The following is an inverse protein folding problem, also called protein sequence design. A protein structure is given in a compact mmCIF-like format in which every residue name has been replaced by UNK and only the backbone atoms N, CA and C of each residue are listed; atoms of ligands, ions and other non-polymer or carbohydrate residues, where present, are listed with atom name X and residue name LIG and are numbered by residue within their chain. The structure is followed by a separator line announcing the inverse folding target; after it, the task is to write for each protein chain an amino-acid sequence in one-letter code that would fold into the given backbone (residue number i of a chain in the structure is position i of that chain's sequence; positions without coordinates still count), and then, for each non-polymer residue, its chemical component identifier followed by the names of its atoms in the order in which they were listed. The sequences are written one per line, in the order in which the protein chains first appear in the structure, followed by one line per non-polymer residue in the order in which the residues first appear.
data_IF_159644452907
#
_entry.id   IF_159644452907
#
_cell.length_a   1.000
_cell.length_b   1.000
_cell.length_c   1.000
_cell.angle_alpha   90.00
_cell.angle_beta   90.00
_cell.angle_gamma   90.00
#
_symmetry.space_group_name_H-M   'P 1'
#
loop_
_entity.id
_entity.type
_entity.pdbx_description
1 polymer ?
#
# COMPACT_ATOMS: atom_id res chain seq x y z
N UNK A 1 -3.73 -47.13 79.38
CA UNK A 1 -5.12 -46.17 78.64
C UNK A 1 -3.88 -45.52 77.70
N UNK A 2 -4.42 -45.95 76.62
CA UNK A 2 -3.56 -44.85 74.84
C UNK A 2 -4.71 -44.08 74.78
N UNK A 3 -4.00 -43.30 74.27
CA UNK A 3 -4.24 -41.72 72.96
C UNK A 3 -3.74 -41.52 72.33
N UNK A 4 -4.59 -42.30 70.74
CA UNK A 4 -3.79 -42.28 69.91
C UNK A 4 -4.19 -40.67 69.10
N UNK A 5 -3.54 -39.90 68.73
CA UNK A 5 -3.11 -39.47 68.05
C UNK A 5 -3.30 -38.98 66.38
N UNK A 6 -3.86 -38.50 66.09
CA UNK A 6 -4.66 -38.71 64.69
C UNK A 6 -4.05 -37.38 63.96
N UNK A 7 -2.75 -37.17 63.44
CA UNK A 7 -2.54 -36.29 62.41
C UNK A 7 -2.94 -35.73 61.29
N UNK A 8 -3.88 -35.52 61.14
CA UNK A 8 -4.36 -34.91 59.50
C UNK A 8 -3.55 -34.01 58.92
N UNK A 9 -2.70 -34.58 58.06
CA UNK A 9 -1.68 -33.80 56.64
C UNK A 9 -2.91 -33.22 56.05
N UNK A 10 -2.86 -31.46 55.75
CA UNK A 10 -3.57 -30.97 55.26
C UNK A 10 -2.68 -30.56 53.67
N UNK A 11 -2.98 -31.41 52.75
CA UNK A 11 -2.14 -30.89 51.88
C UNK A 11 -2.89 -29.64 51.02
N UNK A 12 -2.07 -28.47 50.85
CA UNK A 12 -2.31 -27.58 50.14
C UNK A 12 -1.86 -27.58 48.61
N UNK A 13 -2.72 -27.67 48.06
CA UNK A 13 -2.38 -27.81 46.46
C UNK A 13 -1.98 -26.26 46.16
N UNK A 14 -1.06 -25.80 45.76
CA UNK A 14 -0.28 -24.59 44.89
C UNK A 14 -0.97 -24.81 43.73
N UNK A 15 -1.61 -24.31 43.28
CA UNK A 15 -2.40 -23.99 41.97
C UNK A 15 -0.81 -23.01 41.20
N UNK A 16 -0.13 -23.16 40.84
CA UNK A 16 0.47 -22.90 39.70
C UNK A 16 -0.06 -22.36 38.51
N UNK A 17 -1.11 -20.92 38.75
CA UNK A 17 -0.90 -19.93 37.56
C UNK A 17 0.15 -19.30 37.04
N UNK A 18 0.01 -20.74 35.85
CA UNK A 18 1.59 -19.54 34.64
C UNK A 18 0.90 -18.65 34.36
N UNK A 19 1.84 -17.57 34.81
CA UNK A 19 1.33 -16.27 33.86
C UNK A 19 2.07 -16.67 32.45
N UNK A 20 0.99 -16.52 31.82
CA UNK A 20 1.54 -16.28 29.78
C UNK A 20 2.66 -15.12 30.21
N UNK A 21 3.68 -15.37 29.07
CA UNK A 21 4.59 -13.90 29.08
C UNK A 21 3.64 -12.69 28.59
N UNK A 22 3.30 -11.82 29.13
CA UNK A 22 2.63 -10.58 28.96
C UNK A 22 3.97 -10.31 27.38
N UNK A 23 3.37 -10.88 26.58
CA UNK A 23 4.00 -9.98 25.37
C UNK A 23 3.70 -8.71 24.96
N UNK A 24 5.03 -7.92 24.91
CA UNK A 24 4.97 -6.16 24.52
C UNK A 24 3.59 -5.74 22.90
N UNK A 25 3.05 -4.85 23.47
CA UNK A 25 1.92 -4.55 22.26
C UNK A 25 2.84 -4.11 21.13
N UNK A 26 2.26 -4.73 20.00
CA UNK A 26 2.88 -4.58 18.73
C UNK A 26 2.42 -3.07 18.26
N UNK A 27 3.80 -2.18 18.06
CA UNK A 27 3.53 -0.90 17.30
C UNK A 27 3.17 -1.07 16.04
N UNK A 28 2.17 -0.68 15.66
CA UNK A 28 1.67 -0.80 14.37
C UNK A 28 1.94 1.00 13.75
N UNK A 29 2.97 1.35 12.44
CA UNK A 29 2.81 2.63 11.90
C UNK A 29 2.42 2.31 10.81
N UNK A 30 2.59 3.45 9.89
CA UNK A 30 2.34 4.22 8.75
C UNK A 30 3.19 5.35 7.75
N UNK A 31 3.43 5.24 6.78
CA UNK A 31 3.63 6.35 6.28
C UNK A 31 2.65 7.26 5.70
N UNK A 32 3.12 8.54 5.48
CA UNK A 32 2.29 9.86 5.54
C UNK A 32 0.91 9.46 4.61
N UNK A 33 1.15 8.74 3.46
CA UNK A 33 0.12 8.44 2.84
C UNK A 33 -0.82 7.92 3.49
N UNK A 34 -2.44 8.45 2.80
CA UNK A 34 -3.90 8.26 3.32
C UNK A 34 -3.83 6.70 3.39
N UNK A 35 -3.60 6.04 2.12
CA UNK A 35 -3.29 4.46 2.24
C UNK A 35 -3.14 3.88 3.03
N UNK A 36 -1.39 3.75 3.18
CA UNK A 36 -0.61 3.39 4.15
C UNK A 36 -1.04 3.33 5.86
N UNK A 37 -1.70 4.71 5.70
CA UNK A 37 -2.68 5.08 7.32
C UNK A 37 -3.70 4.01 7.38
N UNK A 38 -4.59 3.85 6.30
CA UNK A 38 -6.02 3.22 6.16
C UNK A 38 -5.58 1.55 6.84
N UNK A 39 -4.55 1.19 5.79
CA UNK A 39 -4.51 -0.03 5.72
C UNK A 39 -3.67 -0.26 6.93
N UNK A 40 -2.72 0.24 7.35
CA UNK A 40 -2.24 0.32 8.92
C UNK A 40 -3.18 0.37 9.90
N UNK A 41 -4.57 0.96 10.18
CA UNK A 41 -5.07 1.00 11.07
C UNK A 41 -6.53 0.03 10.62
N UNK A 42 -6.23 -0.70 9.41
CA UNK A 42 -7.00 -2.30 9.54
C UNK A 42 -6.24 -3.24 10.81
N UNK A 43 -4.69 -3.40 9.91
CA UNK A 43 -3.94 -4.31 10.46
C UNK A 43 -4.14 -3.90 11.93
N UNK A 44 -3.61 -2.74 12.61
CA UNK A 44 -4.18 -2.48 14.03
C UNK A 44 -5.31 -3.06 14.54
N UNK A 45 -6.45 -2.80 14.06
CA UNK A 45 -7.99 -2.96 14.25
C UNK A 45 -8.25 -4.50 14.71
N UNK A 46 -7.74 -5.37 13.10
CA UNK A 46 -8.12 -6.52 13.02
C UNK A 46 -7.01 -7.75 14.85
N UNK A 47 -5.96 -6.94 14.69
CA UNK A 47 -5.22 -7.16 15.67
C UNK A 47 -5.51 -7.56 16.73
N UNK A 48 -5.55 -5.72 17.43
CA UNK A 48 -6.66 -5.84 18.70
C UNK A 48 -8.24 -6.93 18.79
N UNK A 49 -8.76 -6.86 18.14
CA UNK A 49 -10.02 -7.62 17.68
C UNK A 49 -9.91 -9.14 18.07
N UNK A 50 -8.19 -9.96 17.59
CA UNK A 50 -7.52 -11.01 17.73
C UNK A 50 -7.08 -11.20 19.00
N UNK A 51 -7.14 -10.55 19.99
CA UNK A 51 -6.19 -10.65 21.03
C UNK A 51 -4.81 -9.74 21.11
N UNK A 52 -4.34 -9.73 20.02
CA UNK A 52 -3.06 -9.32 19.57
C UNK A 52 -2.65 -7.55 20.37
N UNK A 53 -2.55 -7.08 21.37
CA UNK A 53 -2.48 -5.68 21.90
C UNK A 53 -1.55 -4.62 20.84
N UNK A 54 -2.33 -4.05 20.54
CA UNK A 54 -1.40 -2.66 19.77
C UNK A 54 -0.84 -1.21 20.20
N UNK A 55 0.03 -0.49 19.39
CA UNK A 55 -0.19 0.61 19.87
C UNK A 55 0.13 1.57 18.79
N UNK A 56 -0.83 2.28 18.44
CA UNK A 56 -0.89 3.34 17.59
C UNK A 56 0.28 4.32 16.92
N UNK A 57 0.88 4.75 15.66
CA UNK A 57 2.37 5.27 15.50
C UNK A 57 1.96 5.80 14.32
N UNK A 58 0.62 5.95 13.66
CA UNK A 58 0.21 6.06 12.38
C UNK A 58 0.76 7.48 12.13
N UNK A 59 1.31 7.20 10.42
CA UNK A 59 1.15 8.96 9.77
C UNK A 59 2.72 9.20 10.75
N UNK A 60 4.03 8.82 11.09
CA UNK A 60 5.13 8.92 11.64
C UNK A 60 6.00 9.44 10.44
N UNK A 61 5.82 9.37 9.13
CA UNK A 61 6.78 10.39 8.20
C UNK A 61 6.89 9.62 6.83
N UNK A 62 7.77 10.28 5.91
CA UNK A 62 8.06 9.66 4.61
C UNK A 62 9.20 8.36 4.97
N UNK A 63 8.85 7.53 3.74
CA UNK A 63 9.59 6.44 3.39
C UNK A 63 10.72 6.19 4.35
N UNK A 64 11.62 6.96 4.39
CA UNK A 64 13.05 6.80 4.97
C UNK A 64 13.18 6.67 6.34
N UNK A 65 12.06 7.58 7.34
CA UNK A 65 11.53 7.93 8.60
C UNK A 65 11.44 6.67 8.95
N UNK A 66 9.93 6.18 8.38
CA UNK A 66 9.37 5.01 8.73
C UNK A 66 10.11 3.71 8.88
N UNK A 67 11.12 3.53 7.93
CA UNK A 67 11.93 2.52 7.27
C UNK A 67 13.07 2.59 8.52
N UNK A 68 13.76 3.64 8.63
CA UNK A 68 14.45 4.04 9.72
C UNK A 68 14.19 3.21 11.20
N UNK A 69 12.75 4.34 11.21
CA UNK A 69 11.72 3.76 13.17
C UNK A 69 11.80 1.58 12.99
N UNK A 70 11.21 1.33 11.83
CA UNK A 70 11.07 0.09 12.15
C UNK A 70 12.38 -1.16 12.25
N UNK A 71 13.58 -0.44 11.59
CA UNK A 71 15.44 -0.83 11.64
C UNK A 71 15.76 -0.64 13.46
N UNK A 72 15.53 0.58 13.75
CA UNK A 72 16.05 0.45 15.00
C UNK A 72 14.87 0.11 16.16
N UNK A 73 13.50 -0.39 15.79
CA UNK A 73 12.74 -1.37 16.65
C UNK A 73 11.93 0.04 17.75
N UNK A 74 11.95 1.00 17.44
CA UNK A 74 10.81 2.03 17.43
C UNK A 74 9.49 1.80 17.36
N UNK A 75 9.19 1.19 16.15
CA UNK A 75 8.02 0.25 15.41
C UNK A 75 8.15 -0.54 15.22
N UNK A 76 7.35 -2.08 14.67
CA UNK A 76 7.54 -3.35 15.19
C UNK A 76 6.90 -3.39 13.72
N UNK A 77 6.01 -2.67 12.78
CA UNK A 77 5.08 -3.48 11.56
C UNK A 77 4.71 -1.66 11.35
N UNK A 78 4.90 -1.66 10.04
CA UNK A 78 3.87 -0.96 8.69
C UNK A 78 4.05 -1.38 7.70
N UNK A 79 3.25 -0.71 6.71
CA UNK A 79 2.53 -1.22 4.99
C UNK A 79 4.07 -0.16 4.64
N UNK A 80 4.78 -1.06 3.73
CA UNK A 80 6.07 -0.95 2.99
C UNK A 80 4.56 -1.32 1.16
N UNK A 81 5.47 -0.97 0.47
CA UNK A 81 5.36 -1.07 -1.23
C UNK A 81 6.49 -1.96 -1.80
N UNK A 82 6.09 -2.73 -2.66
CA UNK A 82 7.18 -3.83 -3.12
C UNK A 82 8.32 -2.98 -3.80
N UNK A 83 8.52 -2.14 -4.30
CA UNK A 83 9.21 -1.75 -5.50
C UNK A 83 9.79 -0.92 -4.74
N UNK A 84 10.00 0.04 -3.34
CA UNK A 84 10.63 0.31 -2.62
C UNK A 84 11.90 -0.22 -2.44
N UNK A 85 12.00 -1.54 -2.74
CA UNK A 85 12.97 -2.45 -1.94
C UNK A 85 14.30 -2.23 -3.02
N UNK A 86 13.48 -2.18 -4.61
CA UNK A 86 14.48 -1.85 -5.38
C UNK A 86 15.69 -0.84 -5.14
N UNK A 87 15.19 0.54 -4.09
CA UNK A 87 16.10 1.64 -3.92
C UNK A 87 17.14 1.47 -2.61
N UNK A 88 16.10 0.40 -1.89
CA UNK A 88 17.22 0.51 -0.45
C UNK A 88 18.23 -0.61 -0.62
N UNK A 89 18.24 -1.39 -1.56
CA UNK A 89 19.07 -2.73 -1.84
C UNK A 89 19.86 -2.02 -2.95
N UNK A 90 19.77 -1.11 -3.66
CA UNK A 90 20.24 -0.44 -4.96
C UNK A 90 19.94 -1.46 -6.60
N UNK A 91 18.91 -2.17 -6.45
CA UNK A 91 18.78 -2.97 -7.50
C UNK A 91 16.94 -2.91 -8.20
N UNK A 92 17.12 -1.54 -8.02
CA UNK A 92 16.37 -0.80 -8.67
C UNK A 92 16.17 -1.42 -10.18
N UNK A 93 16.86 -1.47 -11.30
CA UNK A 93 16.95 -2.20 -12.52
C UNK A 93 16.47 -3.29 -12.71
N UNK A 94 16.13 -4.22 -12.06
CA UNK A 94 16.01 -5.58 -11.83
C UNK A 94 14.49 -5.91 -12.59
N UNK A 95 14.75 -6.66 -13.11
CA UNK A 95 13.36 -6.99 -14.27
C UNK A 95 12.31 -7.55 -13.20
N UNK A 96 12.86 -8.03 -12.38
CA UNK A 96 11.85 -8.54 -11.16
C UNK A 96 10.98 -8.02 -10.77
N UNK A 97 10.87 -6.39 -10.07
CA UNK A 97 10.19 -5.30 -9.97
C UNK A 97 8.85 -5.31 -10.92
N UNK A 98 9.28 -5.63 -11.94
CA UNK A 98 8.09 -5.72 -13.06
C UNK A 98 6.62 -6.42 -13.38
N UNK A 99 7.19 -7.71 -12.07
CA UNK A 99 6.38 -9.16 -11.93
C UNK A 99 5.87 -9.10 -10.00
N UNK A 100 4.60 -8.92 -10.14
CA UNK A 100 4.24 -8.87 -8.50
C UNK A 100 4.84 -9.88 -7.71
N UNK A 101 5.08 -11.34 -8.04
CA UNK A 101 5.34 -12.17 -7.03
C UNK A 101 6.81 -12.40 -6.95
N UNK A 102 7.53 -11.67 -8.04
CA UNK A 102 9.43 -11.95 -8.20
C UNK A 102 9.45 -10.80 -7.44
N UNK A 103 8.88 -9.64 -7.82
CA UNK A 103 9.30 -8.61 -7.03
C UNK A 103 9.45 -8.28 -5.62
N UNK A 104 7.76 -9.09 -5.00
CA UNK A 104 7.85 -9.50 -3.51
C UNK A 104 8.68 -10.24 -3.23
N UNK A 105 9.18 -11.67 -3.71
CA UNK A 105 10.36 -12.89 -3.64
C UNK A 105 11.06 -11.86 -3.38
N UNK A 106 12.01 -11.25 -4.43
CA UNK A 106 13.33 -10.67 -4.29
C UNK A 106 13.31 -9.29 -3.05
N UNK A 107 12.65 -8.83 -2.51
CA UNK A 107 12.51 -7.89 -1.45
C UNK A 107 12.35 -8.85 -0.27
N UNK A 108 11.63 -9.92 -0.09
CA UNK A 108 11.25 -10.31 1.11
C UNK A 108 13.12 -10.59 1.34
N UNK A 109 13.32 -11.42 0.43
CA UNK A 109 14.74 -12.44 0.66
C UNK A 109 15.78 -11.68 0.76
N UNK A 110 15.65 -9.97 0.13
CA UNK A 110 16.82 -9.30 0.54
C UNK A 110 16.80 -8.62 2.34
N UNK A 111 15.21 -8.11 2.46
CA UNK A 111 15.21 -7.64 3.36
C UNK A 111 15.24 -8.49 4.82
N UNK A 112 15.04 -9.78 4.50
CA UNK A 112 15.19 -10.34 5.90
C UNK A 112 16.83 -11.14 5.63
N UNK A 113 17.64 -11.04 4.54
CA UNK A 113 19.19 -11.37 4.90
C UNK A 113 19.93 -10.24 5.86
N UNK A 114 19.35 -8.75 5.12
CA UNK A 114 20.22 -7.81 5.49
C UNK A 114 19.87 -7.00 6.89
N UNK A 115 18.53 -7.12 6.92
CA UNK A 115 17.71 -6.53 8.56
C UNK A 115 16.97 -7.42 9.25
N UNK A 116 16.71 -8.72 9.01
CA UNK A 116 15.76 -9.74 9.47
C UNK A 116 14.38 -9.29 9.50
N UNK A 117 13.72 -8.11 8.37
CA UNK A 117 12.46 -7.80 8.25
C UNK A 117 11.90 -8.84 7.72
N UNK A 118 10.92 -9.20 8.01
CA UNK A 118 9.40 -10.24 7.22
C UNK A 118 8.67 -9.45 6.65
N UNK A 119 8.81 -10.14 5.60
CA UNK A 119 7.46 -9.56 4.78
C UNK A 119 6.46 -10.52 4.43
N UNK A 120 5.16 -9.50 4.80
CA UNK A 120 4.42 -10.76 4.97
C UNK A 120 3.17 -11.05 3.38
N UNK A 121 1.93 -10.91 3.82
CA UNK A 121 1.31 -11.53 2.42
C UNK A 121 1.03 -9.88 1.82
N UNK A 122 1.68 -9.87 0.58
CA UNK A 122 1.17 -8.27 -0.36
C UNK A 122 -0.33 -8.48 -0.18
N UNK A 123 -0.83 -6.96 -0.94
CA UNK A 123 -1.97 -7.10 -1.52
C UNK A 123 -1.85 -7.38 -3.19
N UNK A 124 -3.07 -7.60 -3.57
CA UNK A 124 -3.21 -8.12 -5.20
C UNK A 124 -3.72 -6.44 -5.82
N UNK A 125 -2.66 -5.50 -5.35
CA UNK A 125 -2.88 -4.18 -6.22
C UNK A 125 -1.55 -3.43 -6.33
N UNK A 126 -1.77 -2.37 -6.82
CA UNK A 126 -0.04 -1.99 -7.57
C UNK A 126 -0.43 -0.16 -7.28
N UNK A 127 0.39 0.34 -6.36
CA UNK A 127 0.30 1.96 -6.14
C UNK A 127 1.53 2.54 -7.20
N UNK A 128 1.66 1.87 -8.43
CA UNK A 128 2.66 2.38 -9.49
C UNK A 128 2.15 3.37 -9.62
N UNK A 129 3.24 4.73 -10.73
CA UNK A 129 2.25 5.73 -11.32
C UNK A 129 1.81 5.30 -12.69
N UNK A 130 0.56 6.05 -13.08
CA UNK A 130 0.47 5.52 -14.39
C UNK A 130 -0.80 6.35 -14.72
N UNK A 131 -1.24 6.51 -15.82
CA UNK A 131 -2.39 7.64 -16.78
C UNK A 131 -3.51 7.41 -16.09
N UNK A 132 -4.11 8.06 -16.35
CA UNK A 132 -5.73 8.03 -15.95
C UNK A 132 -6.12 9.33 -17.37
N UNK A 133 -7.52 8.91 -18.40
CA UNK A 133 -8.05 9.48 -19.62
C UNK A 133 -9.25 9.91 -18.74
N UNK A 134 -9.94 11.09 -19.24
CA UNK A 134 -11.25 11.48 -18.87
C UNK A 134 -12.24 10.56 -19.75
N UNK A 135 -13.49 9.92 -18.76
CA UNK A 135 -14.19 8.71 -19.34
C UNK A 135 -14.96 9.10 -20.64
N UNK A 136 -15.05 10.30 -21.12
CA UNK A 136 -15.93 10.57 -22.33
C UNK A 136 -14.85 10.19 -23.44
N UNK A 137 -13.30 11.14 -23.19
CA UNK A 137 -12.25 10.92 -23.73
C UNK A 137 -11.80 9.33 -24.01
N UNK A 138 -11.69 8.87 -23.48
CA UNK A 138 -11.73 7.51 -23.47
C UNK A 138 -12.53 6.34 -23.97
N UNK A 139 -13.87 6.91 -23.81
CA UNK A 139 -14.96 6.09 -24.65
C UNK A 139 -14.88 6.47 -26.46
N UNK A 140 -15.07 7.84 -26.28
CA UNK A 140 -15.07 8.79 -27.88
C UNK A 140 -13.40 7.90 -28.05
N UNK A 141 -12.55 7.25 -28.10
CA UNK A 141 -11.05 6.71 -28.67
C UNK A 141 -10.87 5.45 -28.48
N UNK A 142 -11.69 4.61 -27.59
CA UNK A 142 -11.88 3.30 -27.29
C UNK A 142 -10.61 3.25 -26.65
N UNK A 143 -10.25 3.59 -25.84
CA UNK A 143 -8.90 3.97 -24.42
C UNK A 143 -8.67 3.12 -23.45
N UNK A 144 -8.38 1.76 -23.37
CA UNK A 144 -8.41 1.17 -22.21
C UNK A 144 -7.13 0.73 -22.05
N UNK A 145 -5.83 0.56 -22.49
CA UNK A 145 -4.56 0.33 -22.52
C UNK A 145 -3.69 1.58 -22.89
N UNK A 146 -2.21 1.41 -22.30
CA UNK A 146 -1.29 2.27 -22.84
C UNK A 146 -1.07 1.97 -24.28
N UNK A 147 -1.19 0.80 -24.30
CA UNK A 147 -1.15 0.60 -26.07
C UNK A 147 -2.02 1.45 -27.06
N UNK A 148 -3.39 1.15 -26.34
CA UNK A 148 -4.11 2.21 -27.50
C UNK A 148 -4.16 3.72 -26.63
N UNK A 149 -3.63 4.32 -26.10
CA UNK A 149 -3.55 5.53 -25.78
C UNK A 149 -2.11 5.86 -26.84
N UNK A 150 -1.08 5.01 -26.43
CA UNK A 150 0.02 5.18 -27.89
C UNK A 150 -0.64 5.39 -29.43
N UNK A 151 -1.39 4.52 -29.51
CA UNK A 151 -2.31 5.22 -30.76
C UNK A 151 -3.13 5.96 -31.64
N UNK A 152 -3.75 6.67 -30.17
CA UNK A 152 -4.18 7.55 -30.52
C UNK A 152 -3.15 8.58 -30.44
N UNK A 153 -2.43 9.13 -29.99
CA UNK A 153 -1.55 9.72 -29.41
C UNK A 153 -0.53 9.79 -31.11
N UNK A 154 0.13 8.74 -31.61
CA UNK A 154 0.44 8.78 -32.75
C UNK A 154 -0.09 9.00 -34.13
N UNK A 155 -1.51 9.18 -33.74
CA UNK A 155 -3.28 9.61 -34.76
C UNK A 155 -3.01 10.47 -34.89
N UNK A 156 -2.66 11.29 -34.06
CA UNK A 156 -2.70 12.66 -33.95
C UNK A 156 -3.90 13.23 -32.69
N UNK A 157 -4.09 12.39 -31.89
CA UNK A 157 -5.34 12.72 -30.80
C UNK A 157 -4.73 13.62 -29.85
N UNK A 158 -6.06 14.58 -29.66
CA UNK A 158 -5.53 15.84 -28.75
C UNK A 158 -5.54 15.30 -27.51
N UNK A 159 -3.88 15.00 -27.29
CA UNK A 159 -3.74 14.99 -25.98
C UNK A 159 -3.41 16.03 -25.11
N UNK A 160 -3.70 16.46 -24.19
CA UNK A 160 -3.03 17.14 -22.82
C UNK A 160 -2.92 16.81 -21.65
N UNK A 161 -1.89 16.03 -21.14
CA UNK A 161 -1.33 15.24 -20.26
C UNK A 161 -0.87 16.67 -19.03
N UNK A 162 -1.86 16.13 -17.46
CA UNK A 162 -1.12 17.12 -16.24
C UNK A 162 -0.41 16.62 -15.77
N UNK A 163 0.86 16.37 -15.23
CA UNK A 163 2.15 15.69 -14.51
C UNK A 163 2.69 16.15 -13.52
N UNK A 164 3.25 15.64 -12.99
CA UNK A 164 4.34 16.58 -11.91
C UNK A 164 5.89 16.34 -12.49
N UNK A 165 6.81 17.64 -12.03
CA UNK A 165 7.79 17.73 -12.68
C UNK A 165 8.84 15.91 -12.38
N UNK A 166 8.47 15.57 -11.24
CA UNK A 166 9.26 14.46 -11.26
C UNK A 166 8.60 13.45 -12.66
N UNK A 167 7.67 13.08 -12.33
CA UNK A 167 6.98 12.10 -13.29
C UNK A 167 7.37 12.72 -14.62
N UNK A 168 7.29 13.78 -15.11
CA UNK A 168 7.82 14.46 -15.99
C UNK A 168 9.78 13.95 -16.38
N UNK A 169 10.25 14.03 -15.50
CA UNK A 169 12.20 14.35 -15.63
C UNK A 169 12.30 13.48 -14.91
N UNK A 170 12.35 12.42 -14.12
CA UNK A 170 12.70 11.16 -13.75
C UNK A 170 12.81 9.73 -14.15
N UNK A 171 12.83 10.29 -15.56
CA UNK A 171 12.64 8.88 -16.84
C UNK A 171 11.13 8.50 -16.94
N UNK A 172 10.05 8.25 -16.46
CA UNK A 172 9.19 7.61 -16.19
C UNK A 172 8.56 7.94 -17.46
N UNK A 173 8.14 9.25 -17.97
CA UNK A 173 7.53 9.06 -19.33
C UNK A 173 8.36 8.45 -20.42
N UNK A 174 9.32 8.83 -20.14
CA UNK A 174 10.49 8.56 -21.40
C UNK A 174 10.66 7.36 -21.26
N UNK A 175 10.66 6.67 -20.13
CA UNK A 175 10.51 4.52 -20.17
C UNK A 175 8.98 4.32 -20.54
N UNK A 176 7.60 4.82 -20.75
CA UNK A 176 6.51 4.46 -21.40
C UNK A 176 6.44 5.04 -22.79
N UNK A 177 6.92 5.86 -23.02
CA UNK A 177 7.12 6.69 -24.92
C UNK A 177 8.05 5.90 -25.25
N UNK A 178 9.12 5.01 -24.55
CA UNK A 178 10.07 3.89 -25.53
C UNK A 178 9.13 2.75 -25.43
N UNK A 179 8.66 2.08 -24.60
CA UNK A 179 7.63 0.84 -24.05
C UNK A 179 6.54 0.85 -25.21
N UNK A 180 6.10 1.84 -25.29
CA UNK A 180 4.76 1.71 -26.17
C UNK A 180 4.69 2.40 -27.62
N UNK A 181 6.12 2.99 -28.04
CA UNK A 181 6.45 3.64 -29.11
C UNK A 181 5.52 5.37 -29.51
N UNK A 182 5.42 5.34 -28.46
CA UNK A 182 4.58 7.30 -28.57
C UNK A 182 5.68 8.67 -28.51
N UNK A 183 5.35 9.70 -28.61
CA UNK A 183 6.21 10.90 -27.67
C UNK A 183 5.00 11.58 -27.63
N UNK A 184 5.30 12.36 -26.87
CA UNK A 184 4.92 13.72 -26.71
C UNK A 184 4.94 14.58 -26.77
N UNK A 185 4.39 15.81 -27.55
CA UNK A 185 5.27 17.58 -27.64
C UNK A 185 5.35 17.89 -26.19
N UNK A 186 5.77 18.53 -26.22
CA UNK A 186 5.99 19.70 -25.64
C UNK A 186 4.46 20.59 -24.76
N UNK A 187 3.94 21.10 -25.85
CA UNK A 187 3.01 21.77 -25.93
C UNK A 187 1.55 20.58 -25.38
N UNK A 188 1.67 18.86 -25.36
CA UNK A 188 0.57 18.36 -25.01
C UNK A 188 1.02 18.19 -23.11
N UNK A 189 2.12 18.71 -22.57
CA UNK A 189 2.69 18.41 -21.21
C UNK A 189 2.25 19.50 -20.79
N UNK A 190 1.57 19.61 -19.02
CA UNK A 190 1.48 20.55 -18.66
C UNK A 190 2.18 20.03 -17.14
N UNK A 191 3.09 20.32 -16.75
CA UNK A 191 3.82 20.14 -15.48
C UNK A 191 3.41 21.21 -14.22
N UNK A 192 2.45 19.97 -13.24
CA UNK A 192 2.00 21.29 -12.26
C UNK A 192 3.05 21.21 -11.17
N UNK A 193 3.10 22.29 -10.68
CA UNK A 193 4.05 22.52 -9.15
C UNK A 193 3.63 21.18 -7.59
N UNK A 194 4.60 21.14 -7.26
CA UNK A 194 3.83 19.92 -6.51
C UNK A 194 4.33 18.02 -6.80
N UNK A 195 3.89 17.25 -6.24
CA UNK A 195 4.09 15.95 -6.88
C UNK A 195 2.69 15.27 -6.28
N UNK A 196 1.59 16.00 -6.07
CA UNK A 196 0.80 15.37 -5.79
C UNK A 196 -0.75 14.75 -6.69
N UNK A 197 -0.74 14.09 -6.51
CA UNK A 197 -1.73 13.32 -8.20
C UNK A 197 -3.04 14.18 -7.89
N UNK A 198 -3.89 14.41 -7.15
CA UNK A 198 -5.07 15.43 -6.69
C UNK A 198 -4.62 16.81 -7.40
N UNK A 199 -3.70 17.53 -7.71
CA UNK A 199 -3.84 18.13 -8.78
C UNK A 199 -3.79 17.95 -9.96
N UNK A 200 -3.45 16.90 -10.79
CA UNK A 200 -3.05 16.49 -11.86
C UNK A 200 -4.56 16.15 -12.05
N UNK A 201 -5.49 15.06 -10.94
CA UNK A 201 -6.51 14.43 -11.56
C UNK A 201 -7.67 15.58 -11.27
N UNK A 202 -7.65 16.55 -10.72
CA UNK A 202 -8.38 17.81 -10.33
C UNK A 202 -8.45 18.42 -11.44
N UNK A 203 -7.08 18.66 -11.69
CA UNK A 203 -7.35 19.68 -13.41
C UNK A 203 -7.65 18.49 -15.15
N UNK A 204 -7.56 17.55 -14.56
CA UNK A 204 -8.51 16.65 -16.12
C UNK A 204 -9.69 16.51 -15.62
N UNK A 205 -10.42 16.71 -14.58
CA UNK A 205 -11.72 16.39 -13.94
C UNK A 205 -12.35 18.05 -14.62
N UNK A 206 -11.90 19.09 -13.81
CA UNK A 206 -12.19 20.29 -14.44
C UNK A 206 -12.09 20.88 -15.43
N UNK A 207 -11.07 20.53 -16.79
CA UNK A 207 -10.66 20.41 -18.21
C UNK A 207 -9.82 21.89 -18.22
N UNK A 208 -9.06 22.03 -16.94
CA UNK A 208 -8.03 23.17 -17.12
C UNK A 208 -7.34 22.83 -18.38
N UNK A 209 -6.68 24.37 -19.20
CA UNK A 209 -6.15 23.81 -20.20
C UNK A 209 -6.27 23.27 -21.32
N UNK A 210 -7.82 22.62 -21.42
CA UNK A 210 -7.84 21.40 -22.35
C UNK A 210 -7.26 19.79 -21.97
N UNK A 211 -6.67 19.71 -20.47
CA UNK A 211 -6.38 18.59 -19.91
C UNK A 211 -7.23 17.44 -20.22
N UNK A 212 -7.10 16.54 -20.79
CA UNK A 212 -7.94 15.18 -20.52
C UNK A 212 -7.07 14.08 -20.30
N UNK A 213 -6.02 13.97 -19.84
CA UNK A 213 -5.31 12.77 -19.26
C UNK A 213 -4.70 13.38 -18.19
N UNK A 214 -4.63 12.08 -16.70
CA UNK A 214 -3.79 12.95 -15.67
C UNK A 214 -2.68 11.57 -15.16
N UNK A 215 -1.48 12.41 -15.14
CA UNK A 215 -0.54 11.68 -13.87
C UNK A 215 -1.01 11.26 -12.56
N UNK A 216 -1.38 10.02 -12.17
CA UNK A 216 -1.91 9.31 -11.03
C UNK A 216 -1.16 7.93 -10.25
N UNK A 217 -1.57 7.45 -9.32
CA UNK A 217 -1.26 6.62 -8.56
C UNK A 217 -2.30 5.53 -8.94
N UNK A 218 -1.94 4.14 -8.79
CA UNK A 218 -2.99 3.24 -9.32
C UNK A 218 -4.21 3.05 -8.80
N UNK A 219 -3.63 2.94 -7.23
CA UNK A 219 -4.92 3.01 -6.54
C UNK A 219 -5.56 4.38 -5.88
N UNK A 220 -5.13 5.47 -6.64
CA UNK A 220 -5.98 7.38 -5.80
C UNK A 220 -7.52 7.00 -6.02
N UNK A 221 -7.75 7.68 -4.71
CA UNK A 221 -9.22 7.52 -4.71
C UNK A 221 -9.64 8.44 -5.70
N UNK A 222 -9.05 9.49 -6.30
CA UNK A 222 -9.40 10.52 -6.54
C UNK A 222 -10.11 10.30 -8.65
N UNK A 223 -9.28 9.33 -9.25
CA UNK A 223 -9.74 8.47 -10.05
C UNK A 223 -10.98 8.26 -10.10
N UNK A 224 -11.76 7.83 -9.10
CA UNK A 224 -13.41 7.14 -9.45
C UNK A 224 -14.22 8.52 -9.01
N UNK A 225 -13.89 9.20 -8.10
CA UNK A 225 -14.83 10.56 -8.22
C UNK A 225 -14.82 11.21 -8.87
N UNK A 226 -13.21 11.38 -9.87
CA UNK A 226 -13.14 12.52 -11.11
C UNK A 226 -13.57 11.70 -12.56
N UNK A 227 -14.16 10.09 -12.14
CA UNK A 227 -14.56 9.64 -13.66
C UNK A 227 -13.77 9.66 -14.53
N UNK A 228 -12.16 9.51 -13.87
CA UNK A 228 -11.62 8.41 -14.98
C UNK A 228 -11.46 7.69 -15.28
N UNK A 229 -10.41 7.12 -16.64
CA UNK A 229 -10.13 5.91 -16.71
C UNK A 229 -8.99 5.28 -16.81
N UNK A 230 -8.68 4.65 -15.90
CA UNK A 230 -7.51 3.99 -15.76
C UNK A 230 -6.37 3.36 -16.88
N UNK A 231 -5.85 3.86 -17.69
CA UNK A 231 -5.04 3.07 -18.71
C UNK A 231 -4.03 1.63 -18.10
N UNK A 232 -4.54 0.57 -18.78
CA UNK A 232 -3.75 -0.88 -18.08
C UNK A 232 -2.27 -0.58 -18.71
N UNK A 233 -1.29 -0.78 -17.83
CA UNK A 233 -0.08 -0.75 -18.59
C UNK A 233 0.42 -2.35 -19.25
N UNK A 234 -0.02 -2.28 -20.22
CA UNK A 234 -0.35 -4.20 -20.85
C UNK A 234 0.80 -4.67 -21.35
N UNK A 235 2.28 -3.81 -21.13
CA UNK A 235 2.92 -4.44 -21.97
C UNK A 235 4.31 -4.36 -20.38
N UNK A 236 4.12 -4.29 -18.89
CA UNK A 236 4.56 -4.27 -17.92
C UNK A 236 5.49 -3.22 -17.67
N UNK A 237 5.33 -1.59 -18.04
CA UNK A 237 6.83 -1.16 -17.98
C UNK A 237 7.31 -0.65 -16.88
N UNK A 238 5.81 -0.40 -15.96
CA UNK A 238 6.34 0.29 -14.43
C UNK A 238 6.67 -0.85 -13.53
N UNK A 239 7.34 -0.63 -12.38
CA UNK A 239 7.93 -1.51 -11.37
C UNK A 239 5.94 -1.88 -10.81
N UNK A 240 5.88 -2.98 -10.01
CA UNK A 240 5.11 -3.35 -9.45
C UNK A 240 5.12 -2.33 -7.95
N UNK A 241 4.40 -1.78 -7.37
CA UNK A 241 4.45 -1.20 -6.16
C UNK A 241 3.03 -1.84 -4.82
N UNK A 242 2.91 -3.42 -4.96
CA UNK A 242 2.51 -3.55 -3.86
C UNK A 242 1.99 -3.42 -3.02
N UNK A 243 1.25 -3.42 -2.07
CA UNK A 243 1.05 -2.84 -0.47
C UNK A 243 1.43 -4.21 0.54
N UNK A 244 2.35 -4.04 0.94
CA UNK A 244 2.97 -5.22 1.92
C UNK A 244 3.31 -4.09 2.94
N UNK A 245 2.38 -5.47 4.51
CA UNK A 245 2.85 -5.20 5.92
C UNK A 245 4.34 -6.25 6.03
N UNK A 246 5.07 -4.86 6.60
CA UNK A 246 6.38 -5.71 6.53
C UNK A 246 6.77 -5.42 8.15
N UNK A 247 7.09 -6.46 8.98
CA UNK A 247 7.55 -6.51 10.48
C UNK A 247 9.17 -7.13 10.77
N UNK A 248 9.53 -6.59 11.98
CA UNK A 248 10.49 -7.37 12.74
C UNK A 248 10.49 -8.67 13.12
N UNK A 249 11.10 -9.33 12.97
CA UNK A 249 11.39 -10.75 12.83
C UNK A 249 11.15 -11.16 14.33
N UNK A 250 11.82 -10.65 15.12
CA UNK A 250 11.07 -10.90 16.51
C UNK A 250 9.52 -10.43 16.87
N UNK A 251 8.96 -9.88 16.77
CA UNK A 251 7.61 -9.30 16.38
C UNK A 251 7.00 -10.89 16.19
N UNK A 252 7.44 -11.57 14.87
CA UNK A 252 6.69 -12.70 14.34
C UNK A 252 7.32 -14.07 14.94
N UNK A 253 8.06 -14.02 15.96
CA UNK A 253 8.31 -14.34 17.23
C UNK A 253 7.50 -14.63 17.90
N UNK A 254 7.56 -13.28 18.45
CA UNK A 254 6.25 -13.49 19.30
C UNK A 254 5.02 -13.84 19.18
N UNK A 255 4.73 -13.37 18.23
CA UNK A 255 3.15 -13.60 17.48
C UNK A 255 3.41 -13.89 16.42
N UNK A 256 3.51 -15.52 16.51
CA UNK A 256 3.28 -16.47 15.63
C UNK A 256 2.00 -16.48 14.70
N UNK A 257 0.83 -16.62 15.37
CA UNK A 257 -0.54 -16.01 14.75
C UNK A 257 -0.56 -15.15 13.75
N UNK A 258 0.15 -14.03 14.09
CA UNK A 258 0.02 -12.48 13.31
C UNK A 258 -0.02 -12.32 12.02
N UNK A 259 0.93 -13.36 10.89
CA UNK A 259 0.90 -13.69 9.67
C UNK A 259 -0.42 -13.99 9.19
N UNK A 260 -0.81 -15.29 9.85
CA UNK A 260 -2.83 -15.92 9.65
C UNK A 260 -3.28 -15.01 9.79
N UNK A 261 -3.63 -14.14 10.98
CA UNK A 261 -4.54 -12.88 11.18
C UNK A 261 -4.40 -11.82 10.26
N UNK A 262 -3.49 -11.23 9.58
CA UNK A 262 -3.14 -10.82 8.39
C UNK A 262 -3.74 -10.95 6.73
N UNK A 263 -3.21 -11.95 6.64
CA UNK A 263 -3.16 -12.82 5.11
C UNK A 263 -4.19 -12.72 4.74
N UNK A 264 -5.87 -12.95 5.64
CA UNK A 264 -6.89 -12.69 4.66
C UNK A 264 -7.23 -11.19 4.28
N UNK A 265 -7.02 -10.28 5.34
CA UNK A 265 -7.36 -8.92 4.89
C UNK A 265 -6.09 -8.46 3.88
N UNK A 266 -5.43 -8.85 3.61
CA UNK A 266 -4.43 -8.69 2.61
C UNK A 266 -4.81 -8.97 1.07
N UNK A 267 -5.04 -10.13 1.50
CA UNK A 267 -6.15 -10.64 -0.30
C UNK A 267 -6.88 -10.43 -0.42
N UNK A 268 -7.92 -9.60 0.54
CA UNK A 268 -9.31 -9.00 0.03
C UNK A 268 -8.35 -7.19 -0.42
N UNK A 269 -7.76 -6.77 -0.61
CA UNK A 269 -7.41 -5.58 -0.74
C UNK A 269 -6.78 -5.67 -2.52
N UNK A 270 -8.13 -5.33 -3.58
CA UNK A 270 -7.09 -4.99 -4.92
C UNK A 270 -7.28 -3.39 -5.06
N UNK A 271 -6.53 -3.29 -6.08
CA UNK A 271 -7.01 -2.22 -6.74
C UNK A 271 -8.02 -1.50 -6.68
N UNK A 272 -9.35 -1.91 -7.14
CA UNK A 272 -10.54 -1.46 -7.00
C UNK A 272 -10.87 -1.48 -5.41
N UNK A 273 -10.82 -1.85 -4.97
CA UNK A 273 -11.24 -1.77 -3.25
C UNK A 273 -10.80 -0.64 -2.56
N UNK A 274 -9.01 -0.91 -3.28
CA UNK A 274 -8.54 0.23 -2.73
C UNK A 274 -8.51 1.71 -3.38
N UNK A 275 -9.01 1.74 -4.43
CA UNK A 275 -9.67 3.37 -5.35
C UNK A 275 -10.61 3.25 -4.59
N UNK A 276 -11.53 2.33 -4.56
CA UNK A 276 -13.18 3.07 -3.28
C UNK A 276 -12.99 3.82 -2.01
N UNK A 277 -11.75 2.67 -1.40
CA UNK A 277 -12.14 3.23 0.14
C UNK A 277 -10.22 4.36 0.49
N UNK A 278 -9.87 4.90 -0.63
CA UNK A 278 -8.89 5.91 -0.80
C UNK A 278 -9.79 7.15 -1.07
N UNK A 279 -11.03 6.51 -2.06
CA UNK A 279 -11.88 7.63 -2.05
C UNK A 279 -12.53 8.60 -0.75
N UNK A 280 -13.30 7.62 -0.38
CA UNK A 280 -13.33 7.80 1.45
C UNK A 280 -12.79 8.87 1.88
N UNK A 281 -11.37 8.50 2.18
CA UNK A 281 -10.46 9.42 2.68
C UNK A 281 -9.81 10.52 1.80
N UNK A 282 -9.73 10.18 0.73
CA UNK A 282 -9.34 11.51 0.13
C UNK A 282 -10.06 12.34 -0.44
N UNK A 283 -11.19 11.83 -0.53
CA UNK A 283 -12.41 12.82 -1.13
C UNK A 283 -13.28 13.46 0.00
N UNK A 284 -13.76 12.54 0.30
CA UNK A 284 -14.93 12.46 1.19
C UNK A 284 -14.44 12.45 2.56
N UNK A 285 -13.08 12.95 3.12
CA UNK A 285 -12.67 13.46 4.23
C UNK A 285 -12.68 12.41 5.20
N UNK A 286 -13.18 11.25 4.96
CA UNK A 286 -13.57 10.54 6.19
C UNK A 286 -11.86 9.87 7.15
N UNK A 287 -12.13 9.84 8.40
CA UNK A 287 -11.13 9.65 9.12
C UNK A 287 -10.26 8.18 8.68
N UNK A 288 -8.88 7.24 8.33
CA UNK A 288 -8.51 6.56 8.27
C UNK A 288 -9.00 4.96 9.05
N UNK A 289 -9.18 5.82 10.10
CA UNK A 289 -9.75 4.59 11.08
C UNK A 289 -11.24 4.45 10.90
N UNK A 290 -12.03 4.81 10.38
CA UNK A 290 -13.68 5.04 10.46
C UNK A 290 -13.73 4.05 8.90
N UNK A 291 -12.89 4.67 8.10
CA UNK A 291 -12.84 3.77 6.63
C UNK A 291 -12.46 2.80 6.94
N UNK A 292 -11.21 2.32 7.75
CA UNK A 292 -11.29 0.92 8.30
C UNK A 292 -11.87 0.12 8.91
N UNK A 293 -12.44 0.67 9.89
CA UNK A 293 -13.56 -0.53 11.05
C UNK A 293 -14.48 -0.60 10.09
N UNK A 294 -15.23 -0.42 9.00
CA UNK A 294 -16.00 0.00 8.58
C UNK A 294 -15.89 -1.08 7.42
N UNK A 295 -14.74 -1.27 6.51
CA UNK A 295 -14.62 -2.63 5.74
C UNK A 295 -14.02 -3.50 5.98
N UNK A 296 -13.50 -3.30 7.58
CA UNK A 296 -13.25 -4.52 7.94
C UNK A 296 -14.93 -5.23 9.07
N UNK A 297 -15.37 -4.55 9.18
CA UNK A 297 -16.99 -4.78 9.58
C UNK A 297 -17.71 -5.50 8.37
N UNK A 298 -17.84 -5.01 7.40
CA UNK A 298 -18.57 -5.24 5.97
C UNK A 298 -17.65 -6.48 5.75
N UNK A 299 -16.33 -6.83 6.06
CA UNK A 299 -15.70 -8.23 5.22
C UNK A 299 -16.22 -9.18 6.20
N UNK A 300 -16.63 -9.20 7.80
CA UNK A 300 -16.66 -9.80 8.21
C UNK A 300 -15.52 -10.34 9.13
N UNK A 301 -14.18 -9.26 9.18
CA UNK A 301 -13.34 -9.68 9.59
C UNK A 301 -13.54 -9.02 11.27
N UNK A 302 -14.14 -8.72 11.62
CA UNK A 302 -14.77 -7.86 12.93
C UNK A 302 -16.16 -7.68 13.42
N UNK A 303 -16.28 -7.69 14.45
CA UNK A 303 -17.77 -7.99 14.52
C UNK A 303 -18.28 -5.85 14.60
#
# INVERSE_FOLDING_TARGET
MSRILKSLLASAGLAFFALAPLNAAVVVSSKLSSESAMIGQMIRLLLDARGVPTVDRMTLGATPVVRKALLEGEIDLYIEYTGNAGFFFNVANDPAWKDQQQGYALGARLDYAANRIVWLTPANASNAWALAVRSDVAAANHLKSMSDFARWVNGGGPVVLACSAEFANAGTLRSLEKTYGFRMRPNQLIVLAGGETSATIGAAAARTDDINTAMVYGTDGGIVAAQLVLLEDDRHNQPVYAPVPIAREAVIRAYPQLAGIIKPLMVSLDSDTLRRLNARVQIDGESAQVVAADYLRAQGFMQ
#
